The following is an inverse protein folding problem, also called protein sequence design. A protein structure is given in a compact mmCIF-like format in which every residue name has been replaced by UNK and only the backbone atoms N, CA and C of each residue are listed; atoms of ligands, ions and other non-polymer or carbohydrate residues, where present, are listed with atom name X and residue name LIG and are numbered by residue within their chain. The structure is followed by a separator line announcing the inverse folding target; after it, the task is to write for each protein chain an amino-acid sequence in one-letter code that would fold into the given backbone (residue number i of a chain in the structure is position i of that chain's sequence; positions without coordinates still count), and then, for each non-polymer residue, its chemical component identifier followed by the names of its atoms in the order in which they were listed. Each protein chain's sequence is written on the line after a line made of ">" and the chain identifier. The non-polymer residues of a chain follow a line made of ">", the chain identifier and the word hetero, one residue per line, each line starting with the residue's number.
data_IF_016363441546
#
_entry.id   IF_016363441546
#
_cell.length_a   1.000
_cell.length_b   1.000
_cell.length_c   1.000
_cell.angle_alpha   90.00
_cell.angle_beta   90.00
_cell.angle_gamma   90.00
#
_symmetry.space_group_name_H-M   'P 1'
#
loop_
_entity.id
_entity.type
_entity.pdbx_description
1 polymer ?
#
# COMPACT_ATOMS: atom_id res chain seq x y z
N UNK A 1 17.07 40.76 8.19
CA UNK A 1 15.31 40.38 8.06
C UNK A 1 15.32 39.69 6.34
N UNK A 2 16.92 39.92 5.99
CA UNK A 2 16.81 38.76 4.71
C UNK A 2 16.98 37.54 4.93
N UNK A 3 17.58 36.65 6.43
CA UNK A 3 17.59 35.11 6.54
C UNK A 3 16.11 34.97 6.31
N UNK A 4 14.76 35.20 7.04
CA UNK A 4 13.70 34.82 7.64
C UNK A 4 13.02 34.69 6.51
N UNK A 5 13.36 35.42 5.11
CA UNK A 5 12.50 34.94 4.02
C UNK A 5 13.03 34.03 3.54
N UNK A 6 13.97 33.03 3.73
CA UNK A 6 14.18 31.86 3.05
C UNK A 6 13.76 31.03 3.76
N UNK A 7 14.15 30.58 5.53
CA UNK A 7 14.13 29.84 5.90
C UNK A 7 12.34 29.42 6.13
N UNK A 8 11.42 30.66 5.80
CA UNK A 8 10.16 30.09 5.82
C UNK A 8 9.42 29.05 4.59
N UNK A 9 9.69 29.13 3.31
CA UNK A 9 9.18 28.93 2.84
C UNK A 9 10.17 27.65 2.36
N UNK A 10 11.47 26.97 2.73
CA UNK A 10 12.03 25.94 3.10
C UNK A 10 11.21 24.47 3.88
N UNK A 11 10.17 25.58 5.25
CA UNK A 11 9.87 24.83 6.75
C UNK A 11 8.66 24.23 5.92
N UNK A 12 7.71 25.53 5.08
CA UNK A 12 6.42 25.28 4.50
C UNK A 12 6.72 23.77 3.42
N UNK A 13 7.88 23.84 2.86
CA UNK A 13 7.96 22.85 2.37
C UNK A 13 8.25 21.40 2.56
N UNK A 14 9.06 21.13 3.62
CA UNK A 14 9.13 20.16 4.14
C UNK A 14 7.62 19.75 4.98
N UNK A 15 6.65 20.51 5.11
CA UNK A 15 5.20 20.33 6.02
C UNK A 15 4.24 19.65 4.99
N UNK A 16 4.89 19.97 3.75
CA UNK A 16 3.50 19.56 2.42
C UNK A 16 4.00 18.56 1.92
N UNK A 17 5.72 18.20 2.09
CA UNK A 17 6.17 16.78 1.35
C UNK A 17 6.09 15.73 2.18
N UNK A 18 6.34 15.86 3.87
CA UNK A 18 5.44 15.11 4.82
C UNK A 18 4.44 14.84 4.72
N UNK A 19 3.59 15.79 4.73
CA UNK A 19 2.24 15.30 4.07
C UNK A 19 1.39 14.98 3.17
N UNK A 20 2.08 15.15 2.50
CA UNK A 20 1.89 14.41 0.89
C UNK A 20 1.85 12.73 0.75
N UNK A 21 2.68 12.41 1.41
CA UNK A 21 3.25 10.81 1.57
C UNK A 21 3.90 10.16 0.00
N UNK A 22 4.71 11.56 -0.55
CA UNK A 22 5.24 11.38 -1.68
C UNK A 22 6.64 10.87 -1.21
N UNK A 23 6.87 11.13 0.33
CA UNK A 23 8.47 10.70 0.28
C UNK A 23 8.08 8.95 0.87
N UNK A 24 7.21 8.39 1.19
CA UNK A 24 7.10 7.31 1.39
C UNK A 24 6.88 6.39 0.10
N UNK A 25 6.06 7.07 -1.22
CA UNK A 25 6.40 6.40 -2.50
C UNK A 25 7.88 5.90 -3.06
N UNK A 26 8.51 7.24 -2.70
CA UNK A 26 9.53 7.21 -3.22
C UNK A 26 10.86 6.57 -2.90
N UNK A 27 10.94 6.24 -1.64
CA UNK A 27 11.12 5.58 -0.44
C UNK A 27 10.84 4.12 -1.12
N UNK A 28 9.99 4.13 -1.04
CA UNK A 28 8.90 2.44 -1.82
C UNK A 28 9.34 1.93 -2.91
N UNK A 29 9.31 3.11 -3.61
CA UNK A 29 10.09 2.66 -5.42
C UNK A 29 11.42 2.70 -5.37
N UNK A 30 12.26 3.20 -4.27
CA UNK A 30 13.69 2.93 -4.16
C UNK A 30 14.12 1.61 -3.57
N UNK A 31 13.34 0.94 -2.93
CA UNK A 31 13.79 -0.24 -1.96
C UNK A 31 13.34 -1.62 -2.39
N UNK A 32 12.02 -1.28 -3.10
CA UNK A 32 10.98 -2.20 -3.78
C UNK A 32 11.88 -2.88 -4.82
N UNK A 33 13.05 -3.89 -5.20
CA UNK A 33 13.68 -4.45 -5.77
C UNK A 33 12.88 -5.69 -5.92
N UNK A 34 13.76 -6.15 -7.53
CA UNK A 34 13.67 -7.74 -7.87
C UNK A 34 13.43 -8.88 -7.07
N UNK A 35 14.41 -8.72 -5.98
CA UNK A 35 14.15 -9.95 -4.58
C UNK A 35 13.26 -9.71 -3.83
N UNK A 36 12.38 -8.42 -3.86
CA UNK A 36 11.21 -8.04 -3.00
C UNK A 36 9.87 -8.69 -3.36
N UNK A 37 9.81 -9.27 -4.75
CA UNK A 37 8.55 -9.89 -4.89
C UNK A 37 8.71 -11.47 -3.88
N UNK A 38 9.26 -11.68 -3.79
CA UNK A 38 9.91 -13.03 -3.31
C UNK A 38 9.67 -13.00 -1.51
N UNK A 39 9.73 -11.67 -1.18
CA UNK A 39 9.69 -11.52 0.35
C UNK A 39 8.51 -10.85 0.71
N UNK A 40 7.59 -11.92 0.90
CA UNK A 40 6.11 -11.28 1.81
C UNK A 40 5.96 -10.39 2.50
N UNK A 41 7.41 -9.46 3.11
CA UNK A 41 6.84 -8.41 4.50
C UNK A 41 7.17 -7.86 3.45
N UNK A 42 8.36 -7.32 2.57
CA UNK A 42 8.29 -6.39 1.40
C UNK A 42 7.59 -6.40 0.55
N UNK A 43 6.72 -7.12 0.12
CA UNK A 43 5.66 -7.16 -0.74
C UNK A 43 4.29 -6.83 0.07
N UNK A 44 4.17 -7.05 1.26
CA UNK A 44 2.92 -6.57 1.67
C UNK A 44 3.06 -4.81 1.80
N UNK A 45 4.21 -4.33 2.18
CA UNK A 45 4.60 -2.87 2.57
C UNK A 45 4.57 -2.28 1.46
N UNK A 46 5.44 -2.46 0.48
CA UNK A 46 4.99 -1.69 -0.90
C UNK A 46 3.30 -2.05 -1.38
N UNK A 47 2.49 -3.24 -1.09
CA UNK A 47 1.37 -3.00 -1.54
C UNK A 47 0.32 -2.52 -0.84
N UNK A 48 0.52 -2.54 0.30
CA UNK A 48 -0.08 -1.11 1.15
C UNK A 48 -0.04 0.24 0.56
N UNK A 49 0.97 0.57 0.49
CA UNK A 49 1.41 2.04 -0.46
C UNK A 49 0.88 2.02 -1.56
N UNK A 50 0.84 1.13 -2.52
CA UNK A 50 0.15 1.35 -3.70
C UNK A 50 -1.38 1.02 -3.82
N UNK A 51 -2.14 0.04 -2.99
CA UNK A 51 -3.86 -0.10 -2.69
C UNK A 51 -3.95 1.34 -2.07
N UNK A 52 -3.33 2.53 -0.79
CA UNK A 52 -4.01 3.66 -0.96
C UNK A 52 -3.15 5.19 -1.48
N UNK A 53 -2.53 4.83 -2.68
CA UNK A 53 -1.99 5.75 -3.59
C UNK A 53 -2.86 5.83 -4.44
N UNK A 54 -3.73 4.31 -5.07
CA UNK A 54 -4.53 4.24 -6.18
C UNK A 54 -5.94 4.57 -5.66
N UNK A 55 -6.22 5.34 -4.26
CA UNK A 55 -7.90 4.73 -4.03
C UNK A 55 -8.37 3.97 -4.18
N UNK A 56 -7.90 2.41 -3.66
CA UNK A 56 -8.81 0.89 -3.66
C UNK A 56 -9.21 1.22 -2.52
N UNK A 57 -9.35 1.69 -1.65
CA UNK A 57 -9.59 1.36 -0.44
C UNK A 57 -9.70 3.17 0.32
N UNK A 58 -10.74 3.29 0.98
CA UNK A 58 -10.60 4.56 2.07
C UNK A 58 -9.99 4.57 3.34
N UNK A 59 -9.54 3.42 3.50
CA UNK A 59 -8.67 3.11 5.12
C UNK A 59 -7.02 3.55 5.01
N UNK A 60 -6.80 3.69 5.64
CA UNK A 60 -5.60 4.21 5.90
C UNK A 60 -4.27 3.07 6.52
N UNK A 61 -3.49 3.01 5.22
CA UNK A 61 -2.45 1.77 5.41
C UNK A 61 -2.23 0.76 6.90
N UNK A 62 -2.26 1.46 7.96
CA UNK A 62 -2.11 0.64 9.15
C UNK A 62 -3.33 0.10 9.76
N UNK A 63 -4.64 -0.18 8.81
CA UNK A 63 -5.79 -0.39 8.72
C UNK A 63 -5.83 -1.89 7.75
N UNK A 64 -5.14 -2.40 6.70
CA UNK A 64 -4.95 -2.67 6.06
C UNK A 64 -4.58 -4.05 6.36
N UNK A 65 -4.88 -5.41 6.61
CA UNK A 65 -4.60 -6.54 6.97
C UNK A 65 -4.20 -7.34 5.47
N UNK A 66 -3.46 -8.11 5.52
CA UNK A 66 -3.37 -9.27 4.43
C UNK A 66 -3.40 -10.81 4.88
N UNK A 67 -4.13 -11.22 4.16
CA UNK A 67 -4.08 -12.91 4.36
C UNK A 67 -2.98 -13.37 3.00
N UNK A 68 -2.00 -13.35 3.10
CA UNK A 68 -1.22 -14.89 1.65
C UNK A 68 -1.48 -15.89 1.89
N UNK A 69 -2.40 -16.75 0.94
CA UNK A 69 -2.46 -17.81 1.01
C UNK A 69 -1.38 -18.20 -0.14
N UNK A 70 -0.18 -19.12 0.92
CA UNK A 70 1.02 -19.29 0.17
C UNK A 70 2.37 -18.67 0.80
N UNK A 71 3.48 -19.66 0.57
CA UNK A 71 4.63 -19.02 1.23
C UNK A 71 5.30 -18.47 0.13
N UNK A 72 7.11 -17.92 0.30
CA UNK A 72 7.56 -17.22 -0.59
C UNK A 72 7.86 -18.36 -2.19
N UNK A 73 7.76 -19.60 -2.02
CA UNK A 73 8.01 -20.55 -2.68
C UNK A 73 7.12 -20.61 -3.85
N UNK A 74 5.73 -20.14 -3.82
CA UNK A 74 4.40 -20.00 -3.94
C UNK A 74 4.93 -18.83 -5.95
N UNK A 75 5.15 -18.48 -6.76
CA UNK A 75 5.26 -17.39 -7.77
C UNK A 75 4.21 -16.85 -8.10
N UNK A 76 2.94 -17.80 -7.40
CA UNK A 76 1.53 -17.05 -7.78
C UNK A 76 0.58 -17.07 -6.72
N UNK A 77 1.08 -15.90 -5.94
CA UNK A 77 0.07 -16.33 -4.45
C UNK A 77 -0.98 -15.13 -4.36
N UNK A 78 -2.01 -15.98 -3.92
CA UNK A 78 -3.47 -15.05 -3.90
C UNK A 78 -3.16 -14.61 -2.44
N UNK A 79 -3.96 -13.33 -2.38
CA UNK A 79 -3.93 -12.32 -1.46
C UNK A 79 -5.18 -11.76 -0.91
N UNK A 80 -5.62 -12.36 0.31
CA UNK A 80 -7.07 -10.93 0.49
C UNK A 80 -6.89 -10.12 1.40
N UNK A 81 -7.14 -8.96 1.00
CA UNK A 81 -7.06 -7.59 1.84
C UNK A 81 -8.19 -7.27 2.66
N UNK A 82 -7.59 -7.12 3.62
CA UNK A 82 -8.84 -6.93 4.97
C UNK A 82 -9.18 -5.56 5.54
N UNK A 83 -9.95 -4.98 5.92
CA UNK A 83 -9.72 -3.86 6.53
C UNK A 83 -10.41 -3.70 8.00
N UNK A 84 -9.21 -3.52 8.65
CA UNK A 84 -9.56 -3.57 10.33
C UNK A 84 -10.37 -2.52 10.73
N UNK A 85 -11.39 -3.10 11.62
CA UNK A 85 -12.19 -1.38 11.52
C UNK A 85 -12.16 -1.58 13.44
N UNK A 86 -12.47 -0.11 14.02
CA UNK A 86 -12.18 -0.10 15.50
C UNK A 86 -9.95 0.15 15.70
N UNK A 87 -10.25 0.02 17.29
CA UNK A 87 -8.59 0.19 17.87
C UNK A 87 -8.03 1.20 16.91
N UNK A 88 -8.87 2.66 16.51
CA UNK A 88 -8.09 3.58 16.10
C UNK A 88 -7.78 3.81 14.35
N UNK A 89 -8.66 2.57 13.77
CA UNK A 89 -9.31 2.32 12.05
C UNK A 89 -10.65 3.01 12.60
N UNK A 90 -11.13 3.30 11.31
CA UNK A 90 -12.14 3.76 10.74
C UNK A 90 -13.30 2.39 11.14
N UNK A 91 -14.40 2.93 11.88
CA UNK A 91 -15.57 2.01 12.31
C UNK A 91 -15.80 1.60 13.77
N UNK A 92 -16.84 1.59 14.04
CA UNK A 92 -17.05 1.78 15.65
C UNK A 92 -17.16 -0.04 16.62
N UNK A 93 -16.91 -0.91 15.90
CA UNK A 93 -16.80 -2.75 16.28
C UNK A 93 -15.24 -3.07 15.13
N UNK A 94 -14.67 -3.26 16.85
CA UNK A 94 -13.75 -4.19 16.46
C UNK A 94 -13.48 -5.73 15.74
N UNK A 95 -13.58 -5.48 13.95
CA UNK A 95 -13.87 -6.49 13.21
C UNK A 95 -12.70 -6.29 12.14
N UNK A 96 -12.87 -6.97 11.24
CA UNK A 96 -11.47 -7.31 9.89
C UNK A 96 -12.87 -7.99 8.70
N UNK A 97 -12.91 -7.26 7.96
CA UNK A 97 -13.92 -7.30 6.73
C UNK A 97 -13.09 -7.34 5.21
N UNK A 98 -12.64 -8.55 4.43
CA UNK A 98 -12.64 -8.68 3.30
C UNK A 98 -12.71 -7.33 2.67
N UNK A 99 -11.92 -6.68 1.73
CA UNK A 99 -12.22 -5.32 0.95
C UNK A 99 -12.07 -6.39 -0.35
N UNK A 100 -11.21 -7.03 -0.80
CA UNK A 100 -10.93 -6.99 -2.10
C UNK A 100 -9.75 -8.12 -1.86
N UNK A 101 -8.99 -8.76 -3.26
CA UNK A 101 -8.46 -9.99 -3.56
C UNK A 101 -7.27 -9.31 -4.76
N UNK A 102 -6.08 -10.11 -4.73
CA UNK A 102 -5.21 -9.37 -4.94
C UNK A 102 -4.69 -10.91 -5.49
N UNK A 103 -4.41 -11.16 -6.72
CA UNK A 103 -3.24 -12.00 -7.44
C UNK A 103 -2.01 -11.80 -7.98
N UNK A 104 -1.04 -11.96 -7.14
CA UNK A 104 0.06 -11.78 -7.31
C UNK A 104 1.28 -12.46 -8.40
N UNK A 105 1.84 -12.46 -9.70
CA UNK A 105 2.80 -12.78 -10.59
C UNK A 105 4.28 -12.19 -10.25
N UNK A 106 4.92 -13.72 -9.52
CA UNK A 106 6.23 -12.90 -8.68
C UNK A 106 6.87 -13.12 -10.36
N UNK A 107 7.43 -13.96 -10.65
CA UNK A 107 7.90 -14.31 -12.00
C UNK A 107 7.94 -13.01 -13.34
N UNK A 108 6.42 -12.81 -13.53
CA UNK A 108 6.17 -11.48 -14.51
C UNK A 108 6.42 -10.07 -13.30
N UNK A 109 6.32 -9.91 -12.37
CA UNK A 109 6.69 -8.70 -11.24
C UNK A 109 5.07 -8.08 -11.70
N UNK A 110 4.14 -8.75 -11.41
CA UNK A 110 2.43 -7.92 -12.19
C UNK A 110 1.11 -8.66 -10.85
N UNK A 111 0.65 -7.38 -10.55
CA UNK A 111 -0.73 -7.53 -9.46
C UNK A 111 -1.62 -7.30 -10.39
N UNK A 112 -2.75 -7.96 -10.10
CA UNK A 112 -3.82 -8.37 -10.38
C UNK A 112 -5.15 -8.17 -9.29
N UNK A 113 -6.16 -6.80 -9.13
CA UNK A 113 -7.14 -7.12 -8.33
C UNK A 113 -8.15 -6.90 -8.94
N UNK A 114 -9.41 -7.58 -7.89
CA UNK A 114 -10.84 -7.16 -7.93
C UNK A 114 -11.10 -6.52 -7.49
N UNK A 115 -10.62 -4.88 -6.85
CA UNK A 115 -10.70 -3.77 -6.41
C UNK A 115 -12.38 -3.18 -6.82
N UNK A 116 -13.24 -3.21 -6.73
CA UNK A 116 -14.58 -2.35 -7.22
C UNK A 116 -15.53 -2.93 -8.50
N UNK A 117 -14.70 -4.59 -8.28
CA UNK A 117 -15.45 -5.36 -9.35
C UNK A 117 -15.18 -6.74 -8.69
N UNK A 118 -15.88 -7.42 -7.53
CA UNK A 118 -15.37 -8.83 -7.33
C UNK A 118 -15.36 -9.87 -7.88
N UNK A 119 -14.53 -10.42 -7.77
CA UNK A 119 -14.19 -12.03 -9.24
C UNK A 119 -14.00 -11.64 -10.04
N UNK A 120 -13.93 -10.22 -10.72
CA UNK A 120 -13.07 -9.60 -12.33
C UNK A 120 -12.18 -8.97 -11.85
N UNK A 121 -10.82 -9.45 -12.29
CA UNK A 121 -9.38 -8.89 -11.93
C UNK A 121 -9.20 -8.29 -13.00
N UNK A 122 -8.53 -7.12 -12.32
CA UNK A 122 -7.88 -6.42 -13.09
C UNK A 122 -6.16 -5.96 -13.22
N UNK A 123 -5.49 -5.53 -14.00
CA UNK A 123 -4.22 -5.05 -13.88
C UNK A 123 -4.06 -4.01 -12.95
N UNK A 124 -3.27 -4.25 -11.68
CA UNK A 124 -2.97 -3.20 -10.68
C UNK A 124 -1.63 -2.89 -11.16
N UNK A 125 -1.49 -1.71 -11.72
CA UNK A 125 -0.08 -0.48 -11.99
C UNK A 125 0.18 -0.19 -11.12
N UNK A 126 1.87 -0.46 -10.25
CA UNK A 126 2.05 0.24 -9.25
C UNK A 126 2.69 1.86 -9.72
#
# INVERSE_FOLDING_TARGET
>A
MRRLIVVVPVFLLMIVITRSGWLDNAYDRFTFGKLSWYDNTALVEHLRTVITNQGLTSLPRNCLVFIVNGDASVNTPHMEVLGRQGHGCPGDKPTANMLFSLQIDRAQHSILTDAGSPGSFHPLTP
#
